data_IF_329068456831
#
_entry.id   IF_329068456831
#
_cell.length_a   1.000
_cell.length_b   1.000
_cell.length_c   1.000
_cell.angle_alpha   90.00
_cell.angle_beta   90.00
_cell.angle_gamma   90.00
#
_symmetry.space_group_name_H-M   'P 1'
#
loop_
_entity.id
_entity.type
_entity.pdbx_description
1 polymer ?
#
# COMPACT_ATOMS: atom_id res chain seq x y z
N UNK A 1 -11.86 -10.28 52.47
CA UNK A 1 -10.67 -9.65 52.27
C UNK A 1 -11.69 -8.89 50.83
N UNK A 2 -12.81 -8.20 50.74
CA UNK A 2 -13.51 -7.72 49.38
C UNK A 2 -13.15 -7.28 48.85
N UNK A 3 -12.63 -7.78 46.85
CA UNK A 3 -11.98 -6.88 46.43
C UNK A 3 -13.22 -6.18 45.88
N UNK A 4 -12.77 -4.75 46.17
CA UNK A 4 -13.84 -3.75 45.51
C UNK A 4 -13.89 -3.82 43.93
N UNK A 5 -15.49 -3.67 43.81
CA UNK A 5 -15.18 -3.88 42.16
C UNK A 5 -16.25 -2.19 41.37
N UNK A 6 -15.51 -2.03 41.73
CA UNK A 6 -15.65 -0.29 41.02
C UNK A 6 -14.67 0.31 39.85
N UNK A 7 -15.34 0.55 38.69
CA UNK A 7 -14.97 1.32 37.61
C UNK A 7 -14.19 0.54 36.92
N UNK A 8 -14.25 -0.51 35.83
CA UNK A 8 -13.84 -0.78 34.47
C UNK A 8 -14.99 0.09 33.66
N UNK A 9 -15.13 1.23 33.48
CA UNK A 9 -15.75 1.42 32.42
C UNK A 9 -14.85 1.41 31.31
N UNK A 10 -15.07 0.25 30.74
CA UNK A 10 -14.13 -0.25 29.41
C UNK A 10 -15.08 0.14 28.34
N UNK A 11 -15.68 1.28 28.03
CA UNK A 11 -16.32 2.15 26.68
C UNK A 11 -14.61 2.21 25.68
N UNK A 12 -13.78 1.75 25.63
CA UNK A 12 -12.98 1.31 24.09
C UNK A 12 -13.85 0.62 23.29
N UNK A 13 -14.72 1.06 22.81
CA UNK A 13 -15.67 1.08 21.60
C UNK A 13 -13.89 0.60 20.59
N UNK A 14 -13.57 0.45 19.90
CA UNK A 14 -12.58 -0.28 18.71
C UNK A 14 -12.53 0.82 17.97
N UNK A 15 -12.25 2.11 18.14
CA UNK A 15 -12.17 2.87 16.92
C UNK A 15 -11.42 2.70 15.77
N UNK A 16 -11.91 2.72 14.93
CA UNK A 16 -11.92 1.89 13.30
C UNK A 16 -10.52 2.67 13.31
N UNK A 17 -9.02 1.82 13.50
CA UNK A 17 -7.94 2.50 13.45
C UNK A 17 -7.58 3.22 11.82
N UNK A 18 -7.37 4.09 11.37
CA UNK A 18 -7.31 4.27 10.15
C UNK A 18 -5.59 3.83 9.39
N UNK A 19 -5.50 2.96 8.36
CA UNK A 19 -4.06 2.81 8.22
C UNK A 19 -3.08 4.15 7.52
N UNK A 20 -1.90 3.67 7.83
CA UNK A 20 -1.20 5.08 7.64
C UNK A 20 0.14 4.20 6.69
N UNK A 21 0.66 5.33 5.99
CA UNK A 21 1.71 5.06 5.39
C UNK A 21 2.45 3.71 5.40
N UNK A 22 2.76 4.01 6.77
CA UNK A 22 3.78 2.66 7.18
C UNK A 22 3.14 1.30 7.12
N UNK A 23 1.64 1.27 7.44
CA UNK A 23 0.71 -0.24 7.48
C UNK A 23 0.53 -0.13 5.73
N UNK A 24 0.42 0.41 5.03
CA UNK A 24 0.71 0.19 3.57
C UNK A 24 2.12 -0.68 2.77
N UNK A 25 3.02 0.30 3.33
CA UNK A 25 4.65 0.14 2.80
C UNK A 25 4.77 -1.27 3.08
N UNK A 26 4.10 -1.58 4.83
CA UNK A 26 4.87 -2.69 5.36
C UNK A 26 3.96 -4.05 4.73
N UNK A 27 3.05 -4.01 4.25
CA UNK A 27 2.09 -4.75 3.30
C UNK A 27 2.56 -5.29 1.91
N UNK A 28 2.91 -3.98 1.24
CA UNK A 28 3.59 -3.91 0.29
C UNK A 28 4.85 -4.82 0.06
N UNK A 29 5.89 -4.39 1.36
CA UNK A 29 6.90 -5.29 0.98
C UNK A 29 7.11 -6.51 1.09
N UNK A 30 5.84 -7.09 2.26
CA UNK A 30 5.69 -8.46 2.21
C UNK A 30 5.12 -9.11 0.77
N UNK A 31 4.16 -8.67 0.08
CA UNK A 31 3.69 -8.95 -1.51
C UNK A 31 4.76 -8.71 -1.63
N UNK A 32 5.82 -7.64 -1.83
CA UNK A 32 6.51 -7.80 -2.83
C UNK A 32 7.46 -8.87 -2.61
N UNK A 33 8.33 -9.34 -1.38
CA UNK A 33 9.27 -10.49 -1.34
C UNK A 33 8.42 -11.89 -1.36
N UNK A 34 7.19 -11.87 -1.75
CA UNK A 34 6.37 -13.08 -1.42
C UNK A 34 6.74 -14.07 -2.72
N UNK A 35 6.61 -14.85 -2.63
CA UNK A 35 6.21 -15.73 -3.90
C UNK A 35 5.39 -15.74 -4.56
N UNK A 36 4.34 -15.11 -4.50
CA UNK A 36 2.82 -14.70 -5.06
C UNK A 36 2.85 -13.92 -6.61
N UNK A 37 2.66 -15.41 -7.64
CA UNK A 37 2.69 -14.44 -8.91
C UNK A 37 2.17 -13.13 -9.20
N UNK A 38 1.00 -12.67 -8.95
CA UNK A 38 0.60 -11.48 -8.92
C UNK A 38 0.62 -10.53 -7.98
N UNK A 39 1.93 -10.44 -7.17
CA UNK A 39 2.24 -9.57 -5.96
C UNK A 39 2.17 -7.76 -6.88
N UNK A 40 2.94 -7.62 -8.04
CA UNK A 40 2.47 -6.60 -8.70
C UNK A 40 1.16 -6.06 -8.81
N UNK A 41 0.63 -7.00 -9.52
CA UNK A 41 -1.50 -6.31 -8.93
C UNK A 41 -1.99 -6.49 -7.73
N UNK A 42 -1.51 -6.72 -6.65
CA UNK A 42 -1.33 -6.59 -5.07
C UNK A 42 -1.00 -5.34 -5.22
N UNK A 43 0.15 -5.00 -4.83
CA UNK A 43 0.72 -3.64 -4.97
C UNK A 43 0.49 -2.30 -5.49
N UNK A 44 -0.15 -2.63 -6.69
CA UNK A 44 -1.26 -1.47 -7.46
C UNK A 44 -2.13 -1.32 -6.83
N UNK A 45 -3.48 -2.23 -5.96
CA UNK A 45 -4.21 -2.26 -5.64
C UNK A 45 -4.20 -1.19 -4.07
N UNK A 46 -2.95 -1.56 -3.57
CA UNK A 46 -2.45 -0.93 -2.74
C UNK A 46 -2.52 0.39 -2.62
N UNK A 47 -1.29 1.00 -3.51
CA UNK A 47 -0.93 2.25 -4.11
C UNK A 47 -2.85 3.09 -4.14
N UNK A 48 -3.70 2.51 -5.03
CA UNK A 48 -5.05 2.98 -5.42
C UNK A 48 -5.79 2.79 -4.16
N UNK A 49 -5.81 2.09 -3.33
CA UNK A 49 -5.92 2.46 -2.01
C UNK A 49 -5.61 3.83 -1.01
N UNK A 50 -5.00 3.41 -0.89
CA UNK A 50 -3.88 5.21 -0.35
C UNK A 50 -4.29 6.20 -0.84
N UNK A 51 -4.30 5.98 -2.35
CA UNK A 51 -4.46 7.55 -2.84
C UNK A 51 -6.16 7.59 -2.54
N UNK A 52 -7.17 6.45 -2.56
CA UNK A 52 -8.69 6.74 -2.44
C UNK A 52 -8.94 7.37 -0.48
N UNK A 53 -7.94 7.02 0.24
CA UNK A 53 -7.98 7.54 1.33
C UNK A 53 -7.36 9.05 1.78
N UNK A 54 -7.14 9.58 0.50
CA UNK A 54 -5.88 10.65 0.69
C UNK A 54 -4.90 10.74 1.42
N UNK A 55 -4.23 9.51 1.03
CA UNK A 55 -3.02 8.89 2.19
C UNK A 55 -2.13 9.86 0.76
N UNK A 56 -0.74 9.86 0.56
CA UNK A 56 0.07 10.10 -0.51
C UNK A 56 1.08 9.32 -0.59
N UNK A 57 0.76 8.27 -1.28
CA UNK A 57 2.21 7.37 -1.49
C UNK A 57 3.73 7.84 -1.54
N UNK A 58 4.70 7.87 -1.19
CA UNK A 58 6.24 8.16 -1.28
C UNK A 58 7.05 7.49 -2.12
N UNK A 59 7.99 8.14 -1.71
CA UNK A 59 9.50 7.48 -2.38
C UNK A 59 9.70 6.09 -2.11
N UNK A 60 9.40 5.37 -1.25
CA UNK A 60 9.28 4.40 -0.06
C UNK A 60 8.44 3.26 -0.89
N UNK A 61 7.39 3.88 -1.07
CA UNK A 61 5.65 3.27 -1.79
C UNK A 61 6.44 2.87 -3.19
N UNK A 62 6.69 3.39 -3.96
CA UNK A 62 7.29 3.32 -5.14
C UNK A 62 8.06 2.51 -5.70
N UNK A 63 9.49 2.80 -4.44
CA UNK A 63 10.37 1.88 -4.87
C UNK A 63 9.71 0.25 -4.54
N UNK A 64 9.40 -0.10 -3.73
CA UNK A 64 8.74 -1.44 -2.95
C UNK A 64 7.77 -1.34 -4.42
N UNK A 65 6.95 -0.83 -4.50
CA UNK A 65 6.41 -1.28 -6.05
C UNK A 65 7.27 -2.01 -7.47
N UNK A 66 8.30 -1.11 -8.04
CA UNK A 66 8.91 -1.51 -8.87
C UNK A 66 10.15 -2.49 -8.24
N UNK A 67 10.07 -2.84 -7.10
CA UNK A 67 10.85 -3.87 -6.82
C UNK A 67 10.01 -4.73 -6.87
N UNK A 68 8.75 -4.91 -6.76
CA UNK A 68 7.39 -5.65 -7.12
C UNK A 68 7.33 -6.10 -8.41
N UNK A 69 7.44 -5.69 -9.10
CA UNK A 69 7.06 -5.95 -10.41
C UNK A 69 8.35 -5.98 -11.29
N UNK A 70 9.62 -6.26 -10.96
CA UNK A 70 11.17 -6.50 -11.41
C UNK A 70 10.98 -7.89 -10.53
N UNK A 71 10.63 -7.97 -9.69
CA UNK A 71 10.38 -9.73 -9.30
C UNK A 71 9.48 -10.34 -9.31
N UNK A 72 8.44 -10.01 -9.82
CA UNK A 72 7.31 -10.62 -10.41
C UNK A 72 7.63 -11.88 -11.35
N UNK A 73 7.15 -12.84 -11.53
CA UNK A 73 7.70 -14.35 -12.04
C UNK A 73 6.20 -14.94 -12.08
N UNK A 74 6.42 -15.96 -13.67
CA UNK A 74 4.89 -16.93 -13.72
C UNK A 74 5.06 -16.90 -15.18
N UNK A 75 3.98 -16.59 -15.69
CA UNK A 75 3.30 -16.84 -16.70
C UNK A 75 3.50 -15.66 -17.73
N UNK A 76 3.76 -15.64 -19.13
CA UNK A 76 4.29 -14.54 -19.68
C UNK A 76 2.95 -13.70 -19.56
N UNK A 77 1.59 -13.51 -19.60
CA UNK A 77 0.73 -12.42 -19.08
C UNK A 77 1.01 -12.00 -17.60
N UNK A 78 1.47 -12.40 -16.58
CA UNK A 78 1.98 -11.97 -15.83
C UNK A 78 2.80 -10.92 -15.32
N UNK A 79 3.68 -11.23 -16.31
CA UNK A 79 5.06 -10.36 -16.47
C UNK A 79 5.06 -9.04 -17.13
N UNK A 80 3.93 -9.55 -18.24
CA UNK A 80 3.44 -8.29 -19.21
C UNK A 80 2.82 -7.20 -18.12
N UNK A 81 1.74 -7.95 -17.64
CA UNK A 81 0.94 -7.00 -16.98
C UNK A 81 1.45 -6.44 -15.38
N UNK A 82 2.70 -7.22 -14.62
CA UNK A 82 3.39 -6.52 -14.26
C UNK A 82 4.32 -4.94 -14.69
N UNK A 83 4.97 -5.14 -15.92
CA UNK A 83 5.41 -4.03 -16.65
C UNK A 83 5.05 -2.88 -17.16
N UNK A 84 3.59 -3.38 -17.94
CA UNK A 84 2.88 -1.89 -17.84
C UNK A 84 2.33 -0.93 -16.27
N UNK A 85 1.97 -2.19 -15.37
CA UNK A 85 1.89 -0.99 -14.14
C UNK A 85 3.22 -0.52 -14.07
N UNK A 86 4.33 -1.26 -14.01
CA UNK A 86 5.83 -0.21 -13.62
C UNK A 86 5.80 0.86 -14.42
N UNK A 87 5.67 0.62 -15.51
CA UNK A 87 5.29 1.57 -16.65
C UNK A 87 4.49 2.86 -16.59
N UNK A 88 3.08 2.42 -15.83
CA UNK A 88 2.27 3.32 -15.87
C UNK A 88 2.23 3.94 -14.72
N UNK A 89 2.72 3.52 -13.30
CA UNK A 89 3.09 4.48 -12.09
C UNK A 89 4.24 5.37 -12.10
N UNK A 90 5.21 4.50 -13.04
CA UNK A 90 6.33 5.87 -13.73
C UNK A 90 6.32 6.76 -13.86
N UNK A 91 5.28 6.81 -15.58
CA UNK A 91 4.57 8.13 -15.86
C UNK A 91 3.99 8.79 -15.57
N UNK A 92 2.99 8.34 -14.38
CA UNK A 92 2.54 8.79 -13.76
C UNK A 92 3.17 10.03 -12.11
N UNK A 93 4.64 9.31 -11.91
CA UNK A 93 5.89 10.20 -11.65
C UNK A 93 6.03 11.40 -12.22
N UNK A 94 6.52 11.14 -13.38
CA UNK A 94 7.09 12.25 -14.02
C UNK A 94 6.20 13.15 -14.50
N UNK A 95 4.61 13.03 -14.56
CA UNK A 95 4.04 14.20 -14.76
C UNK A 95 3.81 14.64 -13.32
N UNK A 96 4.93 16.00 -12.95
CA UNK A 96 4.52 16.58 -12.00
C UNK A 96 3.61 17.10 -11.62
N UNK A 97 2.73 16.96 -10.68
CA UNK A 97 1.45 17.73 -10.47
C UNK A 97 1.73 19.18 -10.60
N UNK A 98 0.55 19.52 -11.94
CA UNK A 98 0.77 20.96 -12.04
C UNK A 98 0.54 21.66 -10.96
N UNK A 99 1.19 22.68 -10.05
CA UNK A 99 0.88 23.10 -9.34
C UNK A 99 -0.41 24.17 -9.82
N UNK A 100 -1.13 23.69 -9.13
CA UNK A 100 -2.67 24.88 -9.11
C UNK A 100 -2.46 25.62 -8.15
N UNK A 101 -2.04 26.76 -8.48
CA UNK A 101 -1.68 28.09 -7.55
C UNK A 101 -2.24 29.09 -8.37
N UNK A 102 -3.40 29.51 -8.47
CA UNK A 102 -3.75 31.03 -9.10
C UNK A 102 -4.20 31.05 -10.63
#
# INVERSE_FOLDING_TARGET
VEYDNSNYNHEGSPTPVQPTIYIYNAVMNVHANSMHPEKAQRCDELIRRMMQRSIRPDIVTYNTFLNACATTYGAGGVKERALELGMYWMKALCRPASNNNN
#
